data_IF_615018037250
#
_entry.id   IF_615018037250
#
_cell.length_a   1.000
_cell.length_b   1.000
_cell.length_c   1.000
_cell.angle_alpha   90.00
_cell.angle_beta   90.00
_cell.angle_gamma   90.00
#
_symmetry.space_group_name_H-M   'P 1'
#
loop_
_entity.id
_entity.type
_entity.pdbx_description
1 polymer ?
#
# COMPACT_ATOMS: atom_id res chain seq x y z
N UNK A 1 -13.50 22.00 2.96
CA UNK A 1 -13.92 22.27 3.84
C UNK A 1 -13.59 23.96 4.79
N UNK A 2 -14.56 24.03 5.11
CA UNK A 2 -13.84 25.11 6.71
C UNK A 2 -12.32 24.54 7.38
N UNK A 3 -11.62 25.19 7.87
CA UNK A 3 -10.52 25.22 8.54
C UNK A 3 -10.94 24.81 9.86
N UNK A 4 -10.88 23.47 10.14
CA UNK A 4 -11.42 22.93 11.85
C UNK A 4 -12.65 22.12 11.70
N UNK A 5 -13.32 22.38 10.54
CA UNK A 5 -14.81 21.04 10.32
C UNK A 5 -14.29 19.76 10.97
N UNK A 6 -14.87 19.32 11.99
CA UNK A 6 -14.84 17.78 12.58
C UNK A 6 -15.70 16.63 11.75
N UNK A 7 -16.72 17.25 11.28
CA UNK A 7 -17.59 16.48 10.69
C UNK A 7 -17.93 16.91 9.05
N UNK A 8 -18.83 16.44 8.59
CA UNK A 8 -19.68 16.96 7.01
C UNK A 8 -20.87 16.18 6.73
N UNK A 9 -21.91 16.94 6.04
CA UNK A 9 -23.10 16.73 5.96
C UNK A 9 -23.36 16.97 4.61
N UNK A 10 -23.62 16.30 3.56
CA UNK A 10 -23.60 16.40 2.34
C UNK A 10 -24.90 15.87 1.63
N UNK A 11 -25.97 16.83 0.83
CA UNK A 11 -27.60 16.32 0.61
C UNK A 11 -27.22 16.43 -1.30
N UNK A 12 -27.55 14.60 -1.38
CA UNK A 12 -27.27 14.26 -3.17
C UNK A 12 -28.90 14.61 -3.67
N UNK A 13 -29.56 15.00 -3.95
CA UNK A 13 -30.43 14.89 -4.70
C UNK A 13 -30.94 14.31 -5.47
N UNK A 14 -32.30 13.52 -5.36
CA UNK A 14 -33.13 12.57 -6.01
C UNK A 14 -32.12 12.37 -7.79
N UNK A 15 -32.82 13.30 -8.22
CA UNK A 15 -32.34 14.04 -9.40
C UNK A 15 -30.77 14.09 -9.76
N UNK A 16 -29.64 14.70 -8.63
CA UNK A 16 -28.66 13.95 -9.20
C UNK A 16 -27.89 12.74 -9.50
N UNK A 17 -28.83 11.88 -8.24
CA UNK A 17 -28.39 10.47 -8.04
C UNK A 17 -29.03 9.45 -9.42
N UNK A 18 -30.46 10.00 -9.40
CA UNK A 18 -30.73 9.18 -10.91
C UNK A 18 -30.18 10.33 -11.91
N UNK A 19 -29.18 11.03 -12.37
CA UNK A 19 -27.88 11.33 -13.58
C UNK A 19 -26.99 10.50 -13.07
N UNK A 20 -26.48 10.18 -12.28
CA UNK A 20 -25.37 10.12 -11.91
C UNK A 20 -25.22 8.06 -12.51
N UNK A 21 -26.38 7.16 -11.69
CA UNK A 21 -26.92 5.89 -12.13
C UNK A 21 -27.16 5.97 -13.46
N UNK A 22 -28.03 6.89 -14.02
CA UNK A 22 -28.27 6.24 -15.93
C UNK A 22 -26.92 7.02 -16.63
N UNK A 23 -25.80 7.88 -16.15
CA UNK A 23 -24.89 7.85 -16.77
C UNK A 23 -23.86 7.09 -16.67
N UNK A 24 -24.04 5.86 -15.53
CA UNK A 24 -23.43 4.73 -15.90
C UNK A 24 -21.96 5.36 -14.95
N UNK A 25 -21.80 6.05 -13.99
CA UNK A 25 -20.44 6.37 -13.65
C UNK A 25 -19.79 5.24 -12.84
N UNK A 26 -18.69 5.55 -12.78
CA UNK A 26 -17.81 4.72 -11.92
C UNK A 26 -18.03 4.54 -11.15
N UNK A 27 -17.86 5.78 -10.38
CA UNK A 27 -17.73 5.87 -8.65
C UNK A 27 -18.36 6.92 -8.50
N UNK A 28 -18.90 7.59 -6.99
CA UNK A 28 -18.90 9.18 -6.68
C UNK A 28 -17.86 9.65 -5.23
N UNK A 29 -16.90 10.50 -6.31
CA UNK A 29 -16.07 10.58 -4.57
C UNK A 29 -16.38 11.96 -3.81
N UNK A 30 -16.20 12.29 -2.73
CA UNK A 30 -16.71 13.08 -1.78
C UNK A 30 -15.45 13.53 -1.18
N UNK A 31 -13.92 14.08 -1.53
CA UNK A 31 -13.30 14.40 -1.30
C UNK A 31 -12.97 15.60 -0.06
N UNK A 32 -12.64 15.07 1.10
CA UNK A 32 -12.95 16.20 2.11
C UNK A 32 -11.94 15.64 3.41
N UNK A 33 -12.19 17.31 4.42
CA UNK A 33 -10.71 17.21 5.66
C UNK A 33 -11.03 15.94 6.25
N UNK A 34 -12.19 15.53 6.97
CA UNK A 34 -11.87 14.05 8.16
C UNK A 34 -12.06 13.01 7.70
N UNK A 35 -12.26 12.74 6.85
CA UNK A 35 -12.61 11.85 5.77
C UNK A 35 -12.56 12.22 4.24
N UNK A 36 -12.19 11.26 3.01
CA UNK A 36 -12.94 11.57 2.05
C UNK A 36 -13.80 9.86 2.06
N UNK A 37 -14.65 10.01 1.03
CA UNK A 37 -15.76 9.19 0.82
C UNK A 37 -16.47 8.83 -0.67
N UNK A 38 -15.95 7.46 -1.21
CA UNK A 38 -16.60 6.83 -2.48
C UNK A 38 -17.45 6.31 -2.24
N UNK A 39 -18.15 6.16 -3.38
CA UNK A 39 -19.66 5.36 -3.57
C UNK A 39 -19.20 4.57 -5.13
N UNK A 40 -18.90 3.10 -5.16
CA UNK A 40 -18.99 2.82 -6.67
C UNK A 40 -20.81 2.94 -7.35
N UNK A 41 -20.83 2.02 -8.88
CA UNK A 41 -22.03 2.44 -9.26
C UNK A 41 -23.37 1.53 -8.64
N UNK A 42 -22.65 0.31 -7.63
CA UNK A 42 -23.89 -0.87 -7.76
C UNK A 42 -23.87 -0.31 -6.01
N UNK A 43 -23.48 0.30 -5.65
CA UNK A 43 -24.06 1.34 -4.34
C UNK A 43 -24.65 2.50 -4.72
N UNK A 44 -24.59 3.41 -5.81
CA UNK A 44 -25.34 4.40 -6.37
C UNK A 44 -26.72 3.65 -6.34
N UNK A 45 -26.98 2.30 -7.37
CA UNK A 45 -28.05 1.80 -7.52
C UNK A 45 -29.02 1.27 -6.18
N UNK A 46 -28.20 0.53 -5.66
CA UNK A 46 -28.68 0.20 -4.58
C UNK A 46 -29.49 1.03 -3.65
N UNK A 47 -28.68 2.56 -3.17
CA UNK A 47 -28.60 3.91 -2.77
C UNK A 47 -30.12 4.29 -3.16
N UNK A 48 -30.31 4.50 -4.53
CA UNK A 48 -31.58 5.06 -5.66
C UNK A 48 -32.78 3.95 -5.02
N UNK A 49 -32.33 2.92 -5.26
CA UNK A 49 -33.77 1.40 -5.29
C UNK A 49 -34.12 1.69 -3.41
N UNK A 50 -33.49 1.90 -2.54
CA UNK A 50 -33.77 2.18 -1.28
C UNK A 50 -34.43 3.75 -0.90
N UNK A 51 -34.17 5.10 -1.95
CA UNK A 51 -34.34 6.08 -1.43
C UNK A 51 -35.52 6.71 -1.80
N UNK A 52 -36.24 7.00 -1.42
CA UNK A 52 -37.43 7.63 -1.61
C UNK A 52 -37.19 9.52 -2.31
N UNK A 53 -36.33 10.34 -2.30
CA UNK A 53 -35.95 11.43 -2.39
C UNK A 53 -34.93 11.71 -2.32
N UNK A 54 -34.30 13.27 -1.77
CA UNK A 54 -32.77 12.97 -1.54
C UNK A 54 -31.93 12.69 -0.28
N UNK A 55 -30.75 12.13 -0.82
CA UNK A 55 -30.27 11.48 0.07
C UNK A 55 -29.65 12.60 0.91
N UNK A 56 -28.95 12.46 2.21
CA UNK A 56 -28.03 13.07 3.13
C UNK A 56 -27.00 12.04 3.62
N UNK A 57 -25.66 12.29 3.39
CA UNK A 57 -24.65 11.76 3.89
C UNK A 57 -23.86 12.36 5.13
N UNK A 58 -23.78 11.55 5.88
CA UNK A 58 -23.22 12.23 7.29
C UNK A 58 -22.12 11.33 7.83
N UNK A 59 -21.03 12.53 7.90
CA UNK A 59 -19.71 11.73 8.44
C UNK A 59 -19.27 12.67 9.84
N UNK A 60 -19.28 12.13 11.40
CA UNK A 60 -19.44 12.93 12.05
C UNK A 60 -18.25 12.25 13.20
N UNK A 61 -17.35 12.93 14.09
CA UNK A 61 -16.62 11.87 15.06
C UNK A 61 -17.21 11.16 16.12
N UNK A 62 -17.26 9.83 16.00
CA UNK A 62 -17.78 9.06 16.71
C UNK A 62 -18.03 9.07 18.59
N UNK A 63 -18.31 9.03 19.20
CA UNK A 63 -18.33 8.79 20.72
C UNK A 63 -18.86 7.67 21.51
N UNK A 64 -18.81 7.60 22.81
CA UNK A 64 -19.22 6.48 23.50
C UNK A 64 -19.09 5.33 23.29
N UNK A 65 -17.75 5.22 22.19
CA UNK A 65 -17.24 3.75 22.10
C UNK A 65 -16.80 2.57 23.46
N UNK A 66 -17.47 1.43 23.20
CA UNK A 66 -17.17 0.29 24.20
C UNK A 66 -16.23 0.24 24.42
N UNK A 67 -15.64 -0.67 25.58
CA UNK A 67 -14.38 -1.25 26.20
C UNK A 67 -13.68 -1.79 24.97
N UNK A 68 -14.25 -2.51 24.50
CA UNK A 68 -13.88 -3.83 22.97
C UNK A 68 -13.28 -2.86 21.71
N UNK A 69 -14.09 -1.80 21.49
CA UNK A 69 -13.87 -0.59 20.63
C UNK A 69 -12.96 -0.47 20.86
N UNK A 70 -12.47 0.99 22.14
CA UNK A 70 -11.30 1.36 22.53
C UNK A 70 -10.16 0.56 22.46
N UNK A 71 -10.21 -0.72 22.96
CA UNK A 71 -9.13 -1.64 23.21
C UNK A 71 -8.70 -2.09 21.48
N UNK A 72 -9.13 -1.99 20.27
CA UNK A 72 -8.59 -2.03 18.73
C UNK A 72 -8.50 -0.78 18.13
N UNK A 73 -9.16 0.45 18.80
CA UNK A 73 -8.99 2.02 18.20
C UNK A 73 -8.32 2.74 18.76
N UNK A 74 -7.71 2.74 19.90
CA UNK A 74 -7.11 3.09 20.99
C UNK A 74 -7.04 4.94 20.67
N UNK A 75 -6.51 5.53 21.00
CA UNK A 75 -6.86 7.14 20.42
C UNK A 75 -6.55 7.73 18.82
N UNK A 76 -7.13 6.38 18.03
CA UNK A 76 -6.99 6.94 16.73
C UNK A 76 -7.83 7.56 16.29
N UNK A 77 -8.41 8.11 15.02
CA UNK A 77 -9.60 8.79 14.65
C UNK A 77 -10.79 7.72 13.94
N UNK A 78 -11.85 8.03 14.82
CA UNK A 78 -13.00 7.27 14.71
C UNK A 78 -14.28 8.29 13.94
N UNK A 79 -14.79 7.86 12.99
CA UNK A 79 -16.35 8.44 12.29
C UNK A 79 -17.29 7.05 12.67
N UNK A 80 -18.47 7.83 13.15
CA UNK A 80 -19.93 7.64 12.28
C UNK A 80 -19.94 7.73 10.85
N UNK A 81 -20.53 7.04 10.33
CA UNK A 81 -21.22 7.29 8.81
C UNK A 81 -22.66 7.10 8.45
N UNK A 82 -23.08 7.58 8.32
CA UNK A 82 -24.38 7.68 7.63
C UNK A 82 -25.20 8.10 6.82
N UNK A 83 -25.85 7.27 5.99
CA UNK A 83 -27.00 7.76 4.49
C UNK A 83 -28.37 7.44 5.09
N UNK A 84 -28.57 8.53 5.03
CA UNK A 84 -30.28 8.91 4.86
C UNK A 84 -31.20 9.85 4.48
N UNK A 85 -32.27 9.37 4.15
CA UNK A 85 -33.14 10.29 2.94
C UNK A 85 -34.36 10.33 4.16
N UNK A 86 -35.51 11.49 3.32
CA UNK A 86 -37.16 11.89 4.37
C UNK A 86 -37.87 10.97 3.54
N UNK A 87 -38.80 10.47 3.62
CA UNK A 87 -39.65 9.67 3.28
C UNK A 87 -40.68 10.61 3.16
N UNK A 88 -41.77 9.61 1.93
CA UNK A 88 -42.71 11.06 1.66
C UNK A 88 -43.90 10.57 3.27
N UNK A 89 -43.85 10.66 4.32
CA UNK A 89 -44.73 11.07 5.41
C UNK A 89 -43.74 11.74 5.93
N UNK A 90 -42.89 12.38 6.00
CA UNK A 90 -41.85 13.12 6.58
C UNK A 90 -40.66 12.44 6.98
N UNK A 91 -41.11 11.17 7.19
CA UNK A 91 -39.99 10.50 8.61
C UNK A 91 -38.64 10.03 7.91
N UNK A 92 -37.67 9.98 8.83
CA UNK A 92 -35.93 9.98 8.61
C UNK A 92 -35.82 8.09 8.33
N UNK A 93 -35.62 7.99 7.41
CA UNK A 93 -34.81 6.35 6.92
C UNK A 93 -33.79 6.43 6.67
N UNK A 94 -32.78 5.45 7.06
CA UNK A 94 -31.43 5.09 6.69
C UNK A 94 -31.20 3.89 6.31
N UNK A 95 -30.59 4.11 5.20
CA UNK A 95 -30.10 3.07 4.43
C UNK A 95 -29.12 2.33 5.01
N UNK A 96 -29.10 1.00 5.36
CA UNK A 96 -27.89 -0.01 6.07
C UNK A 96 -27.28 -0.78 5.47
N UNK A 97 -27.80 -0.70 4.00
CA UNK A 97 -26.86 -1.78 3.46
C UNK A 97 -26.55 -1.75 1.63
N UNK A 98 -25.79 -1.84 1.52
CA UNK A 98 -25.36 -1.56 -0.26
C UNK A 98 -25.26 -2.93 -0.62
N UNK A 99 -25.97 -3.86 -0.45
CA UNK A 99 -26.38 -4.76 -1.55
C UNK A 99 -24.44 -5.64 -1.63
N UNK A 100 -24.81 -5.67 -3.12
CA UNK A 100 -23.20 -5.90 -3.86
C UNK A 100 -22.60 -4.53 -3.78
N UNK A 101 -22.78 -3.40 -3.72
CA UNK A 101 -21.84 -2.27 -4.26
C UNK A 101 -20.82 -2.10 -2.64
N UNK A 102 -19.80 -1.04 -3.00
CA UNK A 102 -19.26 -0.75 -2.27
C UNK A 102 -19.23 0.73 -2.03
N UNK A 103 -19.27 0.98 -0.63
CA UNK A 103 -18.72 2.52 0.11
C UNK A 103 -16.96 2.73 0.06
N UNK A 104 -16.01 3.40 0.18
CA UNK A 104 -14.71 3.47 0.08
C UNK A 104 -14.59 4.50 1.39
N UNK A 105 -13.76 4.37 2.61
CA UNK A 105 -13.58 5.68 3.39
C UNK A 105 -11.82 5.43 2.78
N UNK A 106 -11.78 7.12 2.93
CA UNK A 106 -10.29 6.98 3.49
C UNK A 106 -9.96 7.87 4.47
N UNK A 107 -9.42 7.67 5.74
CA UNK A 107 -9.39 8.27 6.74
C UNK A 107 -7.93 8.94 6.91
N UNK A 108 -7.89 10.14 6.92
CA UNK A 108 -6.21 10.61 6.95
C UNK A 108 -5.84 10.10 8.56
N UNK A 109 -4.08 9.75 8.47
CA UNK A 109 -3.49 9.45 10.00
C UNK A 109 -2.37 9.50 9.45
N UNK A 110 -2.05 9.87 10.25
CA UNK A 110 -0.33 9.67 10.31
C UNK A 110 0.14 9.01 11.39
N UNK A 111 0.99 7.76 11.25
CA UNK A 111 1.10 6.42 12.49
C UNK A 111 1.86 7.10 13.15
N UNK A 112 1.75 6.61 14.65
CA UNK A 112 2.52 6.89 15.84
C UNK A 112 3.69 6.01 15.02
N UNK A 113 5.37 7.10 16.30
CA UNK A 113 6.57 6.45 16.29
C UNK A 113 6.56 4.91 16.18
N UNK A 114 5.78 4.31 17.12
CA UNK A 114 5.88 2.76 17.45
C UNK A 114 5.26 1.98 16.22
N UNK A 115 4.48 2.59 15.39
CA UNK A 115 2.80 1.69 14.52
C UNK A 115 4.14 1.47 12.57
N UNK A 116 3.78 0.12 12.63
CA UNK A 116 4.64 0.15 11.27
C UNK A 116 3.16 -0.14 10.26
N UNK A 117 3.16 0.46 9.39
CA UNK A 117 1.91 1.19 8.78
C UNK A 117 1.48 -0.55 8.47
N UNK A 118 2.03 -1.59 7.85
CA UNK A 118 1.55 -2.74 7.33
C UNK A 118 0.68 -3.36 8.27
N UNK A 119 0.45 -3.29 9.72
CA UNK A 119 0.03 -3.70 10.86
C UNK A 119 -1.73 -2.37 11.35
N UNK A 120 -1.68 -1.60 9.86
CA UNK A 120 -3.02 -0.88 10.36
C UNK A 120 -4.12 -1.82 9.79
N UNK A 121 -5.02 -1.07 10.15
CA UNK A 121 -6.34 -1.69 9.45
C UNK A 121 -7.81 -0.73 9.60
N UNK A 122 -8.41 -0.79 8.71
CA UNK A 122 -10.29 -0.57 9.18
C UNK A 122 -10.64 -1.38 10.40
N UNK A 123 -11.20 -0.51 11.41
CA UNK A 123 -12.16 -1.49 12.02
C UNK A 123 -13.93 -0.69 11.84
N UNK A 124 -14.84 -1.63 12.22
CA UNK A 124 -16.07 -1.22 12.00
C UNK A 124 -16.60 -1.18 13.75
N UNK A 125 -17.42 -0.81 14.30
CA UNK A 125 -18.25 -1.52 15.10
C UNK A 125 -19.51 -1.87 14.90
N UNK A 126 -20.27 -2.94 14.83
CA UNK A 126 -21.28 -3.80 15.20
C UNK A 126 -22.49 -3.07 15.91
N UNK A 127 -24.18 -3.13 15.79
CA UNK A 127 -25.00 -2.93 16.16
C UNK A 127 -24.95 -3.31 17.89
N UNK A 128 -24.14 -4.50 17.78
CA UNK A 128 -24.04 -4.43 20.13
C UNK A 128 -22.78 -3.88 20.23
N UNK A 129 -22.17 -3.02 19.55
CA UNK A 129 -20.80 -2.24 20.10
C UNK A 129 -19.23 -2.98 19.76
N UNK A 130 -19.99 -4.28 19.40
CA UNK A 130 -18.99 -5.17 19.21
C UNK A 130 -17.51 -4.32 17.99
N UNK A 131 -16.06 -4.30 18.12
CA UNK A 131 -15.45 -3.61 17.22
C UNK A 131 -15.13 -4.57 16.19
N UNK A 132 -15.02 -4.93 14.95
CA UNK A 132 -14.50 -5.65 14.24
C UNK A 132 -13.75 -5.29 13.06
N UNK A 133 -12.38 -6.30 12.28
CA UNK A 133 -11.55 -6.39 11.86
C UNK A 133 -11.93 -6.20 10.33
N UNK A 134 -11.54 -5.08 9.56
CA UNK A 134 -11.72 -5.05 8.45
C UNK A 134 -10.21 -5.75 7.41
N UNK A 135 -10.34 -6.90 7.06
CA UNK A 135 -9.58 -7.86 6.24
C UNK A 135 -8.46 -6.99 4.95
N UNK A 136 -9.94 -6.76 4.71
CA UNK A 136 -9.05 -5.94 2.59
C UNK A 136 -8.97 -4.54 3.25
N UNK A 137 -9.08 -3.76 4.16
CA UNK A 137 -8.57 -2.74 4.27
C UNK A 137 -6.63 -2.19 4.15
N UNK A 138 -6.33 -1.09 3.62
CA UNK A 138 -4.76 -0.73 3.84
C UNK A 138 -4.85 0.68 3.73
N UNK A 139 -3.55 0.42 4.52
CA UNK A 139 -2.85 1.85 5.02
C UNK A 139 -2.27 2.28 3.43
N UNK A 140 -2.52 3.68 2.62
CA UNK A 140 -1.92 4.14 1.39
C UNK A 140 -0.94 5.24 2.38
N UNK A 141 0.58 5.12 2.11
CA UNK A 141 1.12 6.11 1.72
C UNK A 141 1.23 7.30 1.26
N UNK A 142 0.80 7.13 0.07
CA UNK A 142 0.58 8.04 -0.91
C UNK A 142 -0.30 9.09 -0.57
N UNK A 143 -1.61 9.13 0.00
CA UNK A 143 -2.89 9.63 0.45
C UNK A 143 -2.97 10.06 2.26
N UNK A 144 -1.65 9.45 2.70
CA UNK A 144 -1.55 9.48 4.29
C UNK A 144 -2.62 9.10 4.67
N UNK A 145 -3.69 7.84 4.47
CA UNK A 145 -4.62 7.43 4.62
C UNK A 145 -4.90 5.94 5.31
N UNK A 146 -5.70 5.51 5.92
CA UNK A 146 -6.16 4.05 5.82
C UNK A 146 -7.86 4.22 5.30
N UNK A 147 -7.55 2.96 4.09
CA UNK A 147 -8.50 2.86 3.35
C UNK A 147 -9.32 1.48 3.48
N UNK A 148 -10.93 1.76 3.36
CA UNK A 148 -11.50 0.98 4.03
C UNK A 148 -13.26 0.75 3.30
N UNK A 149 -12.94 -0.19 2.46
CA UNK A 149 -14.09 -0.78 1.90
C UNK A 149 -15.07 -1.46 2.71
N UNK A 150 -16.17 -1.00 2.42
CA UNK A 150 -17.45 -1.67 3.24
C UNK A 150 -18.71 -1.72 2.56
N UNK A 151 -19.37 -2.50 2.75
CA UNK A 151 -20.70 -2.64 1.74
C UNK A 151 -21.92 -2.31 2.49
N UNK A 152 -21.86 -1.42 4.20
CA UNK A 152 -22.86 -1.42 5.13
C UNK A 152 -22.34 -0.06 5.77
N UNK A 153 -23.44 0.66 6.59
CA UNK A 153 -23.23 1.65 7.18
C UNK A 153 -22.98 1.71 8.90
N UNK A 154 -21.84 2.29 9.60
CA UNK A 154 -21.59 1.94 10.90
C UNK A 154 -20.65 3.54 11.24
N UNK A 155 -20.04 2.85 12.78
CA UNK A 155 -18.78 3.68 13.22
C UNK A 155 -17.72 3.01 12.58
N UNK A 156 -17.05 3.54 11.75
CA UNK A 156 -15.51 3.62 11.05
C UNK A 156 -14.49 3.78 11.88
N UNK A 157 -13.44 3.31 11.90
CA UNK A 157 -11.69 4.40 12.60
C UNK A 157 -10.86 3.54 12.42
N UNK A 158 -9.67 3.65 12.37
CA UNK A 158 -8.22 3.50 12.31
C UNK A 158 -7.78 2.20 13.33
N UNK A 159 -7.83 1.07 13.48
CA UNK A 159 -7.12 -0.01 14.54
C UNK A 159 -5.66 -0.05 14.04
N UNK A 160 -5.12 -0.45 15.07
CA UNK A 160 -3.92 -1.41 14.83
C UNK A 160 -3.64 -2.19 15.95
N UNK A 161 -2.57 -3.60 15.66
CA UNK A 161 -2.03 -4.41 16.38
C UNK A 161 -0.83 -4.86 15.89
N UNK A 162 -0.09 -4.65 17.26
CA UNK A 162 1.03 -4.54 17.30
C UNK A 162 1.87 -6.02 17.01
N UNK A 163 2.46 -6.24 15.75
CA UNK A 163 3.18 -7.78 15.77
C UNK A 163 2.90 -9.14 16.76
N UNK A 164 2.79 -10.14 16.65
CA UNK A 164 3.18 -10.75 17.35
C UNK A 164 4.23 -11.84 16.71
N UNK A 165 4.48 -11.45 15.60
CA UNK A 165 6.15 -12.35 15.22
C UNK A 165 6.98 -10.72 15.38
N UNK A 166 7.95 -11.01 15.66
CA UNK A 166 9.54 -10.35 15.12
C UNK A 166 10.64 -10.85 14.81
N UNK A 167 10.27 -10.93 13.49
CA UNK A 167 11.10 -11.15 11.83
C UNK A 167 12.41 -10.50 12.22
N UNK A 168 13.80 -10.72 12.11
CA UNK A 168 14.59 -10.24 12.81
C UNK A 168 15.49 -9.79 11.09
N UNK A 169 15.00 -10.69 9.94
CA UNK A 169 15.80 -10.60 8.76
C UNK A 169 14.53 -9.85 7.41
N UNK A 170 14.20 -9.28 7.82
CA UNK A 170 13.29 -8.19 7.08
C UNK A 170 13.55 -6.59 7.47
N UNK A 171 14.61 -6.61 8.34
CA UNK A 171 14.48 -4.81 9.75
C UNK A 171 14.71 -3.74 8.53
N UNK A 172 15.72 -3.96 7.35
CA UNK A 172 16.02 -2.88 6.17
C UNK A 172 15.68 -3.56 5.10
N UNK A 173 14.77 -4.66 4.93
CA UNK A 173 14.74 -5.42 3.62
C UNK A 173 13.60 -4.58 2.91
N UNK A 174 13.57 -4.66 1.45
CA UNK A 174 12.55 -3.06 0.98
C UNK A 174 11.12 -3.93 1.13
N UNK A 175 10.88 -5.18 0.87
CA UNK A 175 9.24 -5.86 0.84
C UNK A 175 8.97 -5.75 2.63
N UNK A 176 9.76 -5.44 3.56
CA UNK A 176 9.22 -4.94 5.05
C UNK A 176 7.67 -4.95 5.05
N UNK A 177 7.63 -3.45 4.34
CA UNK A 177 6.26 -3.14 4.49
C UNK A 177 5.15 -4.18 3.88
N UNK A 178 5.30 -4.60 2.95
CA UNK A 178 4.46 -5.23 2.35
C UNK A 178 3.94 -7.08 2.81
N UNK A 179 5.90 -7.40 3.68
CA UNK A 179 5.80 -8.68 4.33
C UNK A 179 4.77 -8.43 5.47
N UNK A 180 4.73 -7.66 6.64
CA UNK A 180 4.56 -7.06 7.81
C UNK A 180 2.69 -7.08 6.98
N UNK A 181 2.42 -6.12 6.15
CA UNK A 181 0.87 -6.43 5.49
C UNK A 181 0.22 -7.79 5.45
N UNK A 182 0.71 -8.75 4.57
CA UNK A 182 0.76 -9.57 4.40
C UNK A 182 0.33 -10.66 5.57
N UNK A 183 1.48 -10.81 6.91
CA UNK A 183 1.50 -11.73 7.70
C UNK A 183 0.30 -10.57 8.81
N UNK A 184 0.41 -9.68 8.32
CA UNK A 184 -0.78 -9.30 9.62
C UNK A 184 -1.76 -9.13 9.41
N UNK A 185 -2.17 -10.08 7.68
CA UNK A 185 -3.67 -10.41 7.51
C UNK A 185 -3.61 -11.89 7.45
N UNK A 186 -2.58 -12.44 7.92
CA UNK A 186 -2.48 -14.26 7.47
C UNK A 186 -2.08 -15.03 6.62
N UNK A 187 -2.22 -13.85 5.58
CA UNK A 187 -1.89 -14.50 4.05
C UNK A 187 -0.76 -15.48 4.06
N UNK A 188 0.07 -15.00 4.63
CA UNK A 188 1.45 -15.35 4.59
C UNK A 188 2.35 -15.54 5.98
N UNK A 189 3.11 -16.64 6.09
CA UNK A 189 3.43 -16.69 7.91
C UNK A 189 5.37 -16.62 7.71
N UNK A 190 5.94 -16.27 8.55
CA UNK A 190 7.18 -16.99 8.65
C UNK A 190 7.48 -18.45 8.82
N UNK A 191 8.85 -18.99 8.28
CA UNK A 191 9.68 -19.90 8.20
C UNK A 191 9.87 -20.48 10.17
N UNK A 192 10.16 -19.30 10.92
CA UNK A 192 10.15 -19.61 12.19
C UNK A 192 9.27 -18.66 12.84
N UNK A 193 9.06 -18.34 14.06
CA UNK A 193 8.88 -17.32 14.51
C UNK A 193 9.82 -16.05 14.33
N UNK A 194 10.84 -15.51 14.30
CA UNK A 194 12.09 -14.44 14.41
C UNK A 194 12.39 -14.80 12.68
N UNK A 195 11.93 -15.39 11.72
CA UNK A 195 12.48 -15.67 10.41
C UNK A 195 11.40 -15.90 9.45
N UNK A 196 11.48 -14.66 8.33
CA UNK A 196 10.64 -14.60 7.01
C UNK A 196 11.10 -15.69 6.18
N UNK A 197 12.09 -15.29 5.95
CA UNK A 197 13.12 -15.75 5.36
C UNK A 197 12.94 -14.83 3.34
N UNK A 198 12.59 -13.51 3.60
CA UNK A 198 12.07 -12.99 2.40
C UNK A 198 12.67 -12.89 0.98
N UNK A 199 13.62 -13.43 0.47
CA UNK A 199 14.36 -13.89 -0.12
C UNK A 199 14.66 -15.40 -0.98
N UNK A 200 13.72 -16.51 -0.45
CA UNK A 200 13.54 -17.56 -0.26
C UNK A 200 12.31 -17.75 -1.49
N UNK A 201 12.73 -18.41 -2.15
CA UNK A 201 11.70 -18.92 -3.30
C UNK A 201 9.55 -19.32 -3.13
N UNK A 202 9.39 -18.77 -3.70
CA UNK A 202 7.62 -19.26 -3.29
C UNK A 202 7.50 -20.21 -4.12
N UNK A 203 6.59 -21.07 -3.91
CA UNK A 203 5.65 -22.34 -3.99
C UNK A 203 4.84 -22.06 -4.89
N UNK A 204 4.29 -23.48 -5.86
CA UNK A 204 2.82 -23.16 -6.41
C UNK A 204 1.39 -23.29 -5.15
N UNK A 205 1.51 -24.25 -4.38
CA UNK A 205 1.21 -24.59 -2.96
C UNK A 205 1.12 -23.16 -2.01
N UNK A 206 1.92 -22.52 -1.94
CA UNK A 206 1.89 -21.49 -0.72
C UNK A 206 1.18 -20.20 -1.58
N UNK A 207 0.70 -19.93 -3.17
CA UNK A 207 0.65 -19.00 -3.39
C UNK A 207 -1.04 -18.82 -3.49
N UNK A 208 -1.24 -20.17 -4.27
CA UNK A 208 -2.48 -20.66 -4.10
C UNK A 208 -3.25 -20.41 -2.50
N UNK A 209 -2.68 -21.31 -1.56
CA UNK A 209 -2.52 -20.73 0.17
C UNK A 209 -2.92 -19.38 0.30
N UNK A 210 -2.41 -18.58 -0.18
CA UNK A 210 -2.31 -16.64 0.23
C UNK A 210 -3.47 -16.45 -0.48
N UNK A 211 -3.68 -16.91 -1.27
CA UNK A 211 -4.82 -16.34 -2.36
C UNK A 211 -6.17 -17.03 -1.83
N UNK A 212 -6.08 -17.85 -1.45
CA UNK A 212 -7.72 -18.83 -0.65
C UNK A 212 -7.61 -18.64 0.65
N UNK A 213 -6.89 -17.41 1.41
CA UNK A 213 -6.78 -17.22 2.94
C UNK A 213 -7.44 -15.77 2.57
N UNK A 214 -7.16 -14.88 1.32
CA UNK A 214 -7.47 -13.68 0.59
C UNK A 214 -9.15 -13.47 0.44
N UNK A 215 -9.61 -14.89 0.09
CA UNK A 215 -11.30 -15.22 -0.67
C UNK A 215 -11.54 -15.55 0.50
N UNK A 216 -11.38 -15.90 1.88
CA UNK A 216 -11.94 -16.08 3.02
C UNK A 216 -12.52 -17.93 2.59
N UNK A 217 -11.87 -18.88 1.77
CA UNK A 217 -12.13 -19.99 1.68
C UNK A 217 -12.50 -21.03 2.96
N UNK A 218 -13.82 -21.03 2.63
CA UNK A 218 -14.30 -22.26 3.91
C UNK A 218 -13.59 -23.53 3.60
N UNK A 219 -12.50 -24.07 4.32
CA UNK A 219 -11.11 -25.12 3.61
C UNK A 219 -12.23 -26.93 4.31
N UNK A 220 -13.31 -25.93 4.55
CA UNK A 220 -14.61 -27.81 5.16
C UNK A 220 -15.27 -28.37 3.70
N UNK A 221 -15.48 -26.87 2.71
CA UNK A 221 -15.76 -27.41 1.51
C UNK A 221 -15.06 -28.00 0.73
N UNK A 222 -13.89 -28.02 0.63
CA UNK A 222 -12.58 -28.58 -0.04
C UNK A 222 -12.05 -29.82 0.37
N UNK A 223 -12.94 -31.00 0.51
CA UNK A 223 -12.99 -32.00 1.03
C UNK A 223 -11.89 -33.39 0.45
N UNK A 224 -11.98 -33.22 -1.06
CA UNK A 224 -11.44 -33.88 -2.30
C UNK A 224 -9.93 -33.69 -2.69
N UNK A 225 -9.55 -34.81 -3.65
CA UNK A 225 -8.15 -34.81 -4.21
C UNK A 225 -8.33 -34.81 -5.50
N UNK A 226 -8.08 -33.93 -5.98
CA UNK A 226 -7.60 -33.51 -7.84
C UNK A 226 -6.23 -34.10 -8.65
N UNK A 227 -5.90 -33.84 -7.52
CA UNK A 227 -4.36 -34.04 -7.99
C UNK A 227 -3.84 -35.47 -6.91
N UNK A 228 -2.64 -36.10 -7.92
CA UNK A 228 -2.26 -37.56 -7.55
C UNK A 228 -0.85 -36.90 -6.28
N UNK A 229 -0.38 -35.64 -6.79
CA UNK A 229 0.99 -35.47 -6.26
C UNK A 229 0.52 -34.04 -4.62
N UNK A 230 -0.84 -33.98 -4.47
CA UNK A 230 -1.53 -33.70 -3.57
C UNK A 230 -1.73 -34.59 -2.27
N UNK A 231 -1.12 -34.63 -0.79
CA UNK A 231 -1.49 -35.69 0.27
C UNK A 231 -2.57 -35.21 0.77
N UNK A 232 -3.99 -35.80 1.45
CA UNK A 232 -4.74 -35.86 2.24
C UNK A 232 -5.23 -35.45 3.33
N UNK A 233 -3.97 -35.02 3.87
CA UNK A 233 -3.56 -34.12 5.12
C UNK A 233 -2.95 -32.94 5.03
N UNK A 234 -2.61 -32.59 3.94
CA UNK A 234 -1.59 -31.21 3.41
C UNK A 234 -2.62 -30.45 3.77
N UNK A 235 -2.00 -29.17 4.76
CA UNK A 235 -2.57 -27.88 4.63
C UNK A 235 -2.94 -27.33 3.38
N UNK A 236 -2.20 -27.18 2.23
CA UNK A 236 -2.37 -26.29 0.90
C UNK A 236 -3.14 -27.16 0.11
N UNK A 237 -4.09 -28.38 0.25
CA UNK A 237 -5.22 -29.09 0.22
C UNK A 237 -6.49 -28.06 -0.76
N UNK A 238 -7.02 -28.49 0.27
CA UNK A 238 -8.23 -27.18 0.37
C UNK A 238 -8.17 -25.99 -0.48
N UNK A 239 -7.12 -25.32 -0.85
CA UNK A 239 -6.36 -23.94 -1.23
C UNK A 239 -6.30 -24.43 -2.73
N UNK A 240 -5.39 -25.61 -2.85
CA UNK A 240 -5.76 -26.05 -4.15
C UNK A 240 -6.54 -26.59 -5.23
N UNK A 241 -7.81 -27.36 -3.89
CA UNK A 241 -9.07 -28.11 -4.67
C UNK A 241 -9.85 -26.56 -5.25
N UNK A 242 -9.83 -25.79 -4.32
CA UNK A 242 -10.55 -24.24 -4.46
C UNK A 242 -10.19 -23.47 -5.50
N UNK A 243 -8.86 -23.22 -5.67
CA UNK A 243 -8.44 -22.54 -7.18
C UNK A 243 -8.35 -23.63 -7.88
N UNK A 244 -8.18 -24.93 -8.15
CA UNK A 244 -8.77 -25.43 -9.63
C UNK A 244 -9.98 -25.29 -9.66
N UNK A 245 -11.07 -25.49 -8.82
CA UNK A 245 -12.45 -25.89 -8.79
C UNK A 245 -13.31 -24.20 -9.62
N UNK A 246 -12.66 -23.61 -9.17
CA UNK A 246 -12.86 -21.95 -9.85
C UNK A 246 -11.66 -21.10 -10.83
N UNK A 247 -11.23 -21.98 -11.71
CA UNK A 247 -10.25 -21.94 -12.45
C UNK A 247 -8.95 -20.98 -12.72
N UNK A 248 -8.60 -20.61 -11.32
CA UNK A 248 -7.67 -20.06 -10.80
C UNK A 248 -6.47 -20.57 -10.82
N UNK A 249 -6.12 -21.77 -11.01
CA UNK A 249 -5.24 -22.37 -11.05
C UNK A 249 -5.32 -23.91 -12.13
N UNK A 250 -4.60 -24.10 -12.62
CA UNK A 250 -4.82 -25.38 -13.63
C UNK A 250 -3.73 -26.34 -13.15
N UNK A 251 -3.41 -27.60 -13.44
CA UNK A 251 -2.39 -28.99 -13.35
C UNK A 251 -1.54 -28.85 -14.00
N UNK A 252 0.02 -29.41 -13.92
CA UNK A 252 0.72 -29.42 -14.56
C UNK A 252 1.14 -30.71 -15.78
N UNK A 253 0.13 -31.21 -16.00
CA UNK A 253 0.00 -32.29 -16.64
C UNK A 253 -0.31 -33.54 -15.82
N UNK A 254 -0.64 -34.75 -16.31
CA UNK A 254 -0.14 -36.46 -15.16
C UNK A 254 -1.59 -36.25 -14.05
N UNK A 255 -2.49 -35.26 -14.06
CA UNK A 255 -2.45 -35.09 -12.80
C UNK A 255 -2.26 -35.00 -11.89
N UNK A 256 -0.77 -34.38 -11.91
CA UNK A 256 -0.17 -33.38 -10.26
C UNK A 256 -0.42 -31.65 -11.01
N UNK A 257 -0.09 -31.23 -9.38
CA UNK A 257 -0.11 -30.15 -8.98
C UNK A 257 1.02 -29.59 -9.19
N UNK A 258 2.14 -29.91 -8.48
CA UNK A 258 3.66 -30.14 -7.93
C UNK A 258 3.49 -29.08 -6.90
N UNK A 259 2.72 -29.11 -6.03
CA UNK A 259 2.55 -27.66 -4.98
C UNK A 259 4.10 -27.23 -4.34
N UNK A 260 5.15 -28.26 -4.37
CA UNK A 260 6.19 -27.83 -3.63
C UNK A 260 7.40 -26.73 -5.00
N UNK A 261 7.04 -26.90 -6.09
CA UNK A 261 7.88 -26.70 -6.91
C UNK A 261 7.95 -24.90 -7.00
N UNK A 262 8.93 -24.26 -6.99
CA UNK A 262 9.10 -22.98 -7.28
C UNK A 262 8.26 -22.68 -8.54
N UNK A 263 7.48 -21.34 -8.25
CA UNK A 263 6.46 -20.54 -9.33
C UNK A 263 7.40 -18.89 -10.39
N UNK A 264 6.96 -19.60 -11.39
CA UNK A 264 7.75 -18.50 -12.23
C UNK A 264 7.11 -17.16 -12.20
N UNK A 265 7.86 -16.05 -12.65
CA UNK A 265 6.80 -15.18 -12.66
C UNK A 265 6.22 -14.31 -13.92
N UNK A 266 6.17 -15.52 -15.00
CA UNK A 266 5.00 -15.58 -16.27
C UNK A 266 3.78 -16.42 -15.36
N UNK A 267 4.26 -17.04 -14.42
CA UNK A 267 3.07 -18.24 -14.13
C UNK A 267 2.11 -17.64 -12.84
N UNK A 268 2.62 -16.87 -11.95
CA UNK A 268 2.03 -15.68 -11.45
C UNK A 268 1.24 -14.86 -11.90
N UNK A 269 1.59 -14.54 -12.92
CA UNK A 269 0.68 -13.02 -13.70
C UNK A 269 -0.46 -13.61 -14.11
N UNK A 270 -0.62 -14.90 -14.65
CA UNK A 270 -1.68 -16.06 -14.83
C UNK A 270 -2.53 -16.05 -13.84
N UNK A 271 -1.85 -16.86 -13.14
CA UNK A 271 -2.75 -16.98 -12.06
C UNK A 271 -3.56 -15.94 -10.98
N UNK A 272 -2.84 -14.82 -11.08
CA UNK A 272 -3.22 -13.49 -10.58
C UNK A 272 -4.65 -12.96 -11.28
N UNK A 273 -4.36 -13.27 -13.14
CA UNK A 273 -5.56 -12.80 -14.06
C UNK A 273 -6.52 -13.37 -13.50
N UNK A 274 -6.37 -15.09 -13.34
CA UNK A 274 -7.66 -15.65 -13.06
C UNK A 274 -7.92 -15.27 -11.74
N UNK A 275 -7.63 -15.58 -10.73
CA UNK A 275 -8.36 -15.14 -9.57
C UNK A 275 -8.87 -13.95 -9.57
N UNK A 276 -8.25 -13.20 -9.99
CA UNK A 276 -9.57 -11.24 -10.06
C UNK A 276 -10.93 -11.94 -11.50
N UNK A 277 -10.35 -12.69 -12.17
CA UNK A 277 -11.58 -13.33 -12.87
C UNK A 277 -12.63 -13.82 -11.73
N UNK A 278 -12.28 -14.80 -11.06
CA UNK A 278 -13.15 -15.90 -10.26
C UNK A 278 -13.50 -14.99 -9.22
N UNK A 279 -12.89 -14.03 -8.83
CA UNK A 279 -13.56 -13.32 -7.78
C UNK A 279 -14.52 -11.88 -8.31
N UNK A 280 -14.38 -11.92 -9.45
CA UNK A 280 -15.47 -10.71 -10.07
C UNK A 280 -14.90 -9.54 -10.03
N UNK A 281 -13.46 -9.43 -9.93
CA UNK A 281 -12.88 -8.04 -9.77
C UNK A 281 -12.23 -7.98 -11.24
N UNK A 282 -12.05 -6.98 -11.94
CA UNK A 282 -11.68 -6.63 -13.31
C UNK A 282 -10.96 -5.80 -13.32
N UNK A 283 -9.29 -5.93 -13.75
CA UNK A 283 -7.87 -5.87 -13.73
C UNK A 283 -8.16 -4.37 -14.46
N UNK A 284 -8.16 -3.14 -13.56
CA UNK A 284 -7.86 -1.74 -13.96
C UNK A 284 -6.70 -1.34 -15.47
N UNK A 285 -7.33 -0.86 -16.56
CA UNK A 285 -6.17 -0.35 -16.89
C UNK A 285 -5.58 1.07 -16.79
N UNK A 286 -4.45 1.22 -15.93
CA UNK A 286 -4.38 2.52 -14.75
C UNK A 286 -3.30 3.01 -15.48
N UNK A 287 -2.06 2.09 -15.61
CA UNK A 287 -0.97 2.29 -16.39
C UNK A 287 -0.70 2.11 -17.97
N UNK A 288 -0.06 2.98 -18.64
CA UNK A 288 0.47 2.58 -20.43
C UNK A 288 1.40 1.45 -20.46
N UNK A 289 0.99 0.56 -21.14
CA UNK A 289 1.76 -0.45 -21.61
C UNK A 289 3.47 0.43 -21.83
N UNK A 290 4.28 -0.29 -21.18
CA UNK A 290 5.26 -0.65 -21.68
C UNK A 290 6.25 -1.90 -21.87
N UNK A 291 6.92 -1.81 -23.16
CA UNK A 291 7.49 -2.93 -23.21
C UNK A 291 8.35 -3.27 -22.56
N UNK A 292 9.08 -4.51 -21.86
CA UNK A 292 10.14 -5.07 -20.69
C UNK A 292 11.04 -4.91 -21.77
N UNK A 293 12.40 -5.17 -21.19
CA UNK A 293 13.85 -5.30 -22.33
C UNK A 293 13.68 -6.36 -22.34
N UNK A 294 13.14 -7.69 -22.06
CA UNK A 294 13.75 -9.20 -22.08
C UNK A 294 11.41 -9.64 -22.35
N UNK A 295 11.02 -8.55 -22.95
CA UNK A 295 9.61 -9.33 -23.49
C UNK A 295 9.59 -10.23 -24.64
N UNK A 296 10.64 -10.99 -25.12
CA UNK A 296 10.85 -11.99 -25.65
C UNK A 296 11.21 -13.16 -25.58
N UNK A 297 11.45 -12.86 -23.66
CA UNK A 297 11.46 -14.25 -22.98
C UNK A 297 10.52 -14.57 -22.57
N UNK A 298 8.93 -14.02 -22.67
CA UNK A 298 7.77 -13.86 -21.67
C UNK A 298 6.86 -15.20 -23.02
N UNK A 299 6.68 -16.14 -22.17
CA UNK A 299 6.02 -16.94 -23.46
C UNK A 299 4.60 -16.82 -23.89
N UNK A 300 4.40 -17.17 -25.12
CA UNK A 300 3.21 -16.43 -25.71
C UNK A 300 1.69 -16.73 -25.28
N UNK A 301 1.66 -17.23 -24.11
CA UNK A 301 0.07 -18.07 -23.34
C UNK A 301 0.00 -16.69 -21.85
N UNK A 302 1.37 -16.49 -22.05
CA UNK A 302 1.32 -15.79 -20.85
C UNK A 302 1.29 -13.43 -21.15
N UNK A 303 1.52 -13.68 -21.88
CA UNK A 303 1.89 -12.05 -22.60
C UNK A 303 0.39 -11.14 -22.07
N UNK A 304 -0.09 -11.59 -22.29
CA UNK A 304 -1.62 -10.83 -21.98
C UNK A 304 -1.38 -11.03 -20.51
N UNK A 305 -1.42 -11.35 -19.41
CA UNK A 305 -1.87 -11.94 -18.35
C UNK A 305 -0.63 -10.77 -17.77
N UNK A 306 0.52 -11.10 -18.15
CA UNK A 306 1.55 -10.07 -18.07
C UNK A 306 1.41 -8.04 -18.11
N UNK A 307 0.62 -8.59 -19.40
CA UNK A 307 0.73 -7.19 -19.74
C UNK A 307 -0.61 -6.13 -18.71
N UNK A 308 -1.47 -7.32 -18.46
CA UNK A 308 -2.69 -6.54 -17.69
C UNK A 308 -2.21 -6.77 -16.45
N UNK A 309 -1.46 -7.26 -15.94
CA UNK A 309 -0.41 -6.98 -14.54
C UNK A 309 0.63 -5.86 -14.26
N UNK A 310 0.97 -5.60 -15.43
CA UNK A 310 1.63 -4.31 -15.81
C UNK A 310 0.40 -3.06 -15.55
N UNK A 311 -0.50 -2.74 -16.27
CA UNK A 311 -1.18 -2.07 -16.56
C UNK A 311 -2.01 -1.80 -15.45
N UNK A 312 -2.43 -3.04 -14.45
CA UNK A 312 -2.90 -2.69 -13.15
C UNK A 312 -2.12 -2.31 -12.21
N UNK A 313 -0.71 -2.19 -12.24
CA UNK A 313 0.36 -1.93 -11.63
C UNK A 313 0.98 -3.08 -10.10
N UNK A 314 0.12 -4.48 -10.28
CA UNK A 314 0.01 -4.80 -9.50
C UNK A 314 1.55 -5.77 -9.76
N UNK A 315 2.35 -6.43 -10.68
CA UNK A 315 3.43 -6.70 -11.32
C UNK A 315 4.38 -5.41 -12.12
N UNK A 316 5.21 -4.85 -11.92
CA UNK A 316 5.96 -3.83 -12.24
C UNK A 316 7.12 -4.42 -12.90
N UNK A 317 7.64 -5.72 -12.78
CA UNK A 317 9.20 -6.03 -13.62
C UNK A 317 10.22 -5.02 -12.21
N UNK A 318 11.58 -5.39 -12.53
CA UNK A 318 12.95 -4.75 -11.88
C UNK A 318 13.95 -4.33 -12.12
N UNK A 319 14.89 -4.43 -12.24
CA UNK A 319 16.16 -3.80 -12.53
C UNK A 319 15.97 -3.44 -14.41
N UNK A 320 16.84 -2.45 -14.77
CA UNK A 320 16.54 -2.77 -15.94
C UNK A 320 14.94 -2.81 -16.80
N UNK A 321 14.53 -2.53 -16.30
CA UNK A 321 13.02 -2.93 -16.61
C UNK A 321 12.76 -4.37 -17.81
N UNK A 322 13.30 -4.82 -16.55
CA UNK A 322 13.35 -6.66 -16.93
C UNK A 322 11.57 -7.09 -16.27
N UNK A 323 11.27 -8.06 -16.57
CA UNK A 323 10.12 -8.32 -16.00
C UNK A 323 10.80 -10.03 -15.52
N UNK A 324 11.53 -10.74 -16.08
CA UNK A 324 12.47 -12.06 -15.65
C UNK A 324 11.55 -12.91 -15.88
N UNK A 325 10.62 -13.20 -16.94
CA UNK A 325 9.57 -14.21 -16.65
C UNK A 325 9.40 -15.64 -16.18
N UNK A 326 10.71 -16.23 -16.52
CA UNK A 326 11.33 -17.78 -16.06
C UNK A 326 12.00 -17.56 -14.50
N UNK A 327 12.11 -16.68 -14.01
CA UNK A 327 12.73 -16.47 -12.92
C UNK A 327 11.99 -16.81 -11.74
N UNK A 328 12.17 -17.48 -10.87
CA UNK A 328 11.43 -17.78 -9.35
C UNK A 328 11.06 -16.82 -8.78
N UNK A 329 10.06 -15.99 -8.25
CA UNK A 329 9.23 -15.14 -7.58
C UNK A 329 9.67 -15.69 -5.93
N UNK A 330 10.34 -14.61 -5.45
CA UNK A 330 10.71 -14.53 -3.57
C UNK A 330 9.33 -14.34 -3.22
N UNK A 331 9.52 -14.52 -1.53
CA UNK A 331 8.38 -14.48 -1.03
C UNK A 331 8.33 -12.62 -0.51
N UNK A 332 8.82 -12.08 -0.68
CA UNK A 332 9.17 -10.11 -0.69
C UNK A 332 8.54 -10.57 -1.96
N UNK A 333 8.50 -10.68 -3.34
CA UNK A 333 8.18 -9.91 -3.96
C UNK A 333 6.61 -10.93 -4.42
N UNK A 334 6.40 -11.60 -3.79
CA UNK A 334 4.68 -11.93 -3.71
C UNK A 334 3.99 -11.49 -2.73
N UNK A 335 4.89 -10.91 -1.45
CA UNK A 335 4.11 -10.01 -0.52
C UNK A 335 3.56 -8.70 -1.25
N UNK A 336 4.49 -8.48 -1.74
CA UNK A 336 4.85 -6.56 -2.69
C UNK A 336 3.42 -7.09 -3.26
N UNK A 337 3.27 -7.86 -4.41
CA UNK A 337 2.00 -8.16 -5.58
C UNK A 337 0.77 -8.55 -4.77
N UNK A 338 0.36 -9.60 -4.13
CA UNK A 338 -0.31 -9.51 -3.05
C UNK A 338 -0.75 -8.04 -2.02
N UNK A 339 0.05 -7.35 -1.79
CA UNK A 339 -0.14 -5.69 -1.23
C UNK A 339 -0.61 -4.58 -2.51
N UNK A 340 -0.17 -4.82 -3.66
CA UNK A 340 -0.31 -3.96 -4.48
C UNK A 340 -1.80 -4.07 -5.10
N UNK A 341 -2.13 -5.46 -5.14
CA UNK A 341 -3.42 -5.96 -5.69
C UNK A 341 -4.78 -5.93 -4.54
N UNK A 342 -4.26 -5.90 -3.48
CA UNK A 342 -5.59 -5.72 -2.14
C UNK A 342 -5.37 -4.21 -2.34
N UNK A 343 -4.94 -3.19 -2.26
CA UNK A 343 -4.74 -1.97 -2.27
C UNK A 343 -5.15 -1.65 -3.63
N UNK A 344 -5.15 -2.25 -4.74
CA UNK A 344 -6.23 -1.93 -5.73
C UNK A 344 -6.98 -2.49 -5.77
N UNK A 345 -7.69 -3.50 -5.01
CA UNK A 345 -9.05 -3.57 -4.96
C UNK A 345 -10.03 -2.95 -3.83
N UNK A 346 -9.50 -1.97 -3.33
CA UNK A 346 -10.04 -0.89 -3.00
C UNK A 346 -10.23 0.40 -3.46
N UNK A 347 -9.24 0.91 -3.96
CA UNK A 347 -9.36 2.01 -5.30
C UNK A 347 -8.14 1.81 -6.63
N UNK A 348 -8.26 1.77 -7.37
CA UNK A 348 -7.42 2.39 -8.70
C UNK A 348 -6.20 3.22 -8.40
N UNK A 349 -6.97 4.37 -7.54
CA UNK A 349 -5.68 5.46 -7.07
C UNK A 349 -4.73 5.31 -6.18
N UNK A 350 -4.39 3.84 -5.79
CA UNK A 350 -3.48 3.55 -5.23
C UNK A 350 -2.09 2.99 -6.39
N UNK A 351 -2.52 3.22 -7.49
CA UNK A 351 -1.21 2.61 -8.32
C UNK A 351 -0.69 3.99 -9.27
N UNK A 352 -1.13 5.08 -8.94
CA UNK A 352 -1.01 6.31 -9.15
C UNK A 352 0.44 6.51 -7.50
N UNK A 353 0.74 8.23 -8.02
CA UNK A 353 1.79 8.42 -6.90
C UNK A 353 3.27 7.77 -6.55
N UNK A 354 4.16 7.70 -5.30
CA UNK A 354 5.00 6.43 -5.13
C UNK A 354 4.61 5.19 -5.23
N UNK A 355 5.49 4.31 -6.17
CA UNK A 355 5.11 2.74 -5.99
C UNK A 355 6.88 2.32 -5.70
N UNK A 356 6.71 1.11 -5.65
CA UNK A 356 7.67 0.63 -5.22
C UNK A 356 7.74 -1.10 -6.28
N UNK A 357 9.39 -1.09 -7.32
CA UNK A 357 8.80 -2.34 -8.04
C UNK A 357 8.99 -3.86 -7.27
N UNK A 358 9.20 -4.08 -7.88
CA UNK A 358 9.54 -5.94 -7.82
C UNK A 358 11.23 -6.13 -7.28
N UNK A 359 11.82 -5.11 -7.58
CA UNK A 359 13.03 -5.54 -7.19
C UNK A 359 13.41 -4.38 -6.07
N UNK A 360 12.40 -3.66 -5.11
CA UNK A 360 12.76 -3.17 -4.45
C UNK A 360 13.13 -1.23 -4.82
N UNK A 361 12.89 -1.01 -5.59
CA UNK A 361 13.21 0.30 -6.73
C UNK A 361 12.09 1.30 -6.40
N UNK A 362 12.41 2.29 -6.38
CA UNK A 362 11.05 3.08 -6.06
C UNK A 362 10.87 3.92 -7.89
N UNK A 363 9.26 3.98 -7.86
CA UNK A 363 9.72 5.06 -9.08
C UNK A 363 8.49 5.91 -8.67
N UNK A 364 8.07 6.51 -9.40
CA UNK A 364 6.63 7.94 -9.49
C UNK A 364 5.59 7.73 -10.67
N UNK A 365 4.19 7.39 -10.19
CA UNK A 365 3.66 7.29 -11.53
C UNK A 365 2.86 8.56 -11.41
N UNK A 366 2.31 9.28 -12.49
CA UNK A 366 1.54 9.80 -12.52
C UNK A 366 0.79 9.96 -14.21
N UNK A 367 -0.45 10.25 -14.22
CA UNK A 367 -1.46 9.63 -15.42
C UNK A 367 -0.98 8.48 -16.08
N UNK A 368 -0.74 7.75 -15.18
CA UNK A 368 -0.42 6.14 -15.83
C UNK A 368 0.76 5.90 -15.96
N UNK A 369 1.77 6.94 -16.39
CA UNK A 369 3.28 6.73 -16.69
C UNK A 369 3.98 7.09 -15.48
N UNK A 370 5.34 6.32 -15.54
CA UNK A 370 6.51 6.47 -14.80
C UNK A 370 6.99 8.17 -15.24
N UNK A 371 7.40 8.44 -14.26
CA UNK A 371 8.19 9.66 -14.40
C UNK A 371 9.72 9.47 -14.52
N UNK A 372 10.40 10.10 -15.54
CA UNK A 372 11.79 10.00 -15.85
C UNK A 372 12.41 11.59 -15.92
N UNK A 373 13.22 11.63 -15.52
CA UNK A 373 14.94 12.65 -15.60
C UNK A 373 14.44 13.23 -14.29
N UNK A 374 14.85 14.71 -14.54
CA UNK A 374 14.60 15.52 -13.05
C UNK A 374 13.10 16.08 -13.00
N UNK A 375 12.89 15.92 -11.84
CA UNK A 375 11.21 16.26 -11.10
C UNK A 375 11.20 17.01 -10.07
N UNK A 376 10.13 17.65 -9.80
CA UNK A 376 9.48 18.44 -8.60
C UNK A 376 8.13 17.63 -8.08
N UNK A 377 8.31 17.32 -6.97
CA UNK A 377 7.17 16.43 -6.39
C UNK A 377 6.97 16.79 -5.04
N UNK A 378 5.83 17.22 -4.72
CA UNK A 378 5.44 17.99 -3.30
C UNK A 378 6.83 19.02 -2.91
N UNK A 379 6.86 19.89 -3.79
CA UNK A 379 8.16 20.87 -3.98
C UNK A 379 9.99 20.42 -3.13
N UNK A 380 10.04 19.07 -3.87
CA UNK A 380 11.47 18.31 -3.17
C UNK A 380 12.01 17.99 -4.73
N UNK A 381 13.06 18.22 -5.14
CA UNK A 381 13.64 17.94 -6.63
C UNK A 381 13.80 16.44 -6.11
N UNK A 382 13.75 15.85 -7.54
CA UNK A 382 14.22 13.91 -7.68
C UNK A 382 14.77 13.85 -8.89
N UNK A 383 15.74 12.99 -9.29
CA UNK A 383 16.06 12.27 -10.01
C UNK A 383 15.87 10.96 -10.51
N UNK A 384 14.65 10.73 -11.81
CA UNK A 384 14.66 9.45 -12.16
C UNK A 384 15.69 9.16 -13.35
N UNK A 385 15.79 7.44 -13.53
CA UNK A 385 16.31 7.38 -14.89
C UNK A 385 15.53 7.42 -15.54
N UNK A 386 16.00 6.63 -17.18
CA UNK A 386 15.22 6.81 -18.34
C UNK A 386 14.28 5.31 -18.50
N UNK A 387 14.18 4.22 -17.33
CA UNK A 387 13.36 3.43 -17.08
C UNK A 387 11.99 3.85 -16.21
N UNK A 388 12.60 5.40 -15.41
CA UNK A 388 11.49 5.48 -14.18
C UNK A 388 11.74 4.96 -12.71
N UNK A 389 13.31 4.36 -12.94
CA UNK A 389 13.38 4.63 -11.18
C UNK A 389 14.12 5.26 -10.50
N UNK A 390 13.87 5.55 -9.40
CA UNK A 390 13.96 6.82 -8.70
C UNK A 390 15.82 5.99 -7.89
N UNK A 391 16.79 7.23 -8.52
CA UNK A 391 18.16 7.40 -7.94
C UNK A 391 18.37 7.67 -6.67
N UNK A 392 18.49 6.49 -6.16
CA UNK A 392 18.69 6.41 -4.82
C UNK A 392 19.87 6.98 -3.83
N UNK A 393 20.51 6.91 -2.77
CA UNK A 393 21.81 7.16 -2.12
C UNK A 393 22.45 8.88 -2.87
N UNK A 394 23.54 8.88 -3.19
CA UNK A 394 24.07 10.03 -3.26
C UNK A 394 23.83 10.46 -4.84
N UNK A 395 23.18 11.62 -4.83
CA UNK A 395 22.65 12.01 -6.40
C UNK A 395 23.28 13.29 -6.54
N UNK A 396 23.70 13.46 -7.53
CA UNK A 396 24.29 14.45 -8.29
C UNK A 396 23.69 15.66 -8.58
N UNK A 397 23.63 16.80 -8.23
CA UNK A 397 22.42 18.07 -8.37
C UNK A 397 23.57 19.39 -9.01
N UNK A 398 24.42 19.45 -10.26
CA UNK A 398 24.89 20.63 -10.88
C UNK A 398 26.56 20.41 -10.16
N UNK A 399 27.03 21.38 -9.42
CA UNK A 399 27.94 21.28 -8.59
C UNK A 399 27.87 20.69 -7.35
N UNK A 400 26.90 20.81 -6.71
CA UNK A 400 26.12 20.17 -5.42
C UNK A 400 25.70 18.61 -5.44
N UNK A 401 25.30 18.40 -4.25
CA UNK A 401 25.31 16.71 -4.01
C UNK A 401 23.74 16.74 -2.99
N UNK A 402 22.91 15.41 -3.23
CA UNK A 402 21.94 15.32 -2.95
C UNK A 402 21.86 13.85 -2.33
N UNK A 403 21.24 13.47 -1.51
CA UNK A 403 20.71 11.80 -0.66
C UNK A 403 19.60 11.76 -0.64
N UNK A 404 19.20 9.95 -1.15
CA UNK A 404 18.04 10.06 -0.88
C UNK A 404 18.27 8.55 0.07
N UNK A 405 17.19 8.27 0.74
CA UNK A 405 17.27 7.03 1.92
C UNK A 405 15.50 6.56 1.25
N UNK A 406 15.48 5.56 0.34
CA UNK A 406 14.55 5.16 -0.25
C UNK A 406 14.12 6.44 -1.27
N UNK A 407 12.26 6.69 -0.96
CA UNK A 407 12.05 7.84 -1.93
C UNK A 407 12.07 9.47 -0.96
N UNK A 408 12.94 9.30 -0.09
CA UNK A 408 12.92 10.22 1.28
C UNK A 408 14.08 11.30 0.75
N UNK A 409 14.04 12.34 0.31
CA UNK A 409 15.23 12.88 0.32
C UNK A 409 16.04 13.46 1.61
N UNK A 410 16.76 13.63 1.86
CA UNK A 410 17.88 13.78 3.09
C UNK A 410 17.71 15.41 2.77
N UNK A 411 16.88 16.15 4.61
CA UNK A 411 17.38 17.18 5.04
C UNK A 411 17.64 17.48 6.41
N UNK A 412 18.47 18.56 6.96
CA UNK A 412 19.13 18.21 8.00
C UNK A 412 20.11 17.74 8.48
N UNK A 413 20.36 17.13 9.51
CA UNK A 413 21.64 16.22 9.95
C UNK A 413 20.97 14.82 9.57
N UNK A 414 22.03 13.90 8.51
CA UNK A 414 22.01 12.49 8.46
C UNK A 414 23.23 12.07 8.69
N UNK A 415 24.04 10.95 9.15
CA UNK A 415 24.52 10.15 9.25
C UNK A 415 24.38 8.59 8.14
N UNK A 416 25.66 8.55 7.50
CA UNK A 416 26.02 7.87 6.26
C UNK A 416 27.16 7.28 5.90
N UNK A 417 27.22 6.20 6.63
CA UNK A 417 28.41 5.61 6.90
C UNK A 417 29.29 5.58 7.47
N UNK A 418 29.16 5.67 8.94
CA UNK A 418 29.92 6.44 9.89
C UNK A 418 29.95 7.90 9.88
N UNK A 419 30.27 9.11 8.77
CA UNK A 419 30.35 10.40 8.44
C UNK A 419 29.12 10.99 8.90
N UNK A 420 29.34 11.85 9.40
CA UNK A 420 28.18 12.87 9.85
C UNK A 420 27.59 13.99 9.11
N UNK A 421 26.77 14.13 7.92
CA UNK A 421 26.56 15.47 7.41
C UNK A 421 25.47 15.93 7.75
N UNK A 422 25.29 17.37 6.87
CA UNK A 422 23.91 18.26 6.95
C UNK A 422 23.28 19.16 5.43
N UNK A 423 22.25 18.52 5.47
CA UNK A 423 21.06 18.87 3.90
C UNK A 423 20.56 20.20 4.53
N UNK A 424 20.57 20.94 3.40
CA UNK A 424 19.59 22.27 3.41
C UNK A 424 18.16 21.75 3.59
N UNK A 425 17.24 22.38 3.55
CA UNK A 425 15.67 22.27 3.35
C UNK A 425 15.21 22.05 1.83
N UNK A 426 16.39 22.27 1.23
CA UNK A 426 15.98 22.34 -0.40
C UNK A 426 16.77 20.86 -0.92
N UNK A 427 17.04 20.34 0.36
CA UNK A 427 18.15 18.60 0.16
C UNK A 427 19.22 18.84 -0.62
N UNK A 428 20.13 19.98 -0.41
CA UNK A 428 21.53 20.16 -0.68
C UNK A 428 21.89 19.86 0.54
N UNK A 429 24.01 18.90 0.14
CA UNK A 429 24.77 18.24 0.88
C UNK A 429 25.46 20.22 1.15
N UNK A 430 25.78 20.00 2.26
CA UNK A 430 26.28 21.35 2.62
C UNK A 430 27.94 20.57 2.61
N UNK A 431 28.77 21.72 1.77
CA UNK A 431 30.30 20.88 1.62
C UNK A 431 31.25 22.51 2.15
N UNK A 432 32.89 22.10 1.83
CA UNK A 432 33.75 23.11 2.47
C UNK A 432 33.31 24.57 3.10
N UNK A 433 32.84 24.30 4.01
CA UNK A 433 32.46 25.78 4.57
C UNK A 433 32.19 25.72 6.31
N UNK A 434 32.10 26.65 7.16
CA UNK A 434 30.86 26.83 7.91
C UNK A 434 29.59 27.46 7.93
N UNK A 435 28.99 26.82 8.54
CA UNK A 435 27.41 26.51 9.10
C UNK A 435 27.00 26.76 10.44
N UNK A 436 26.30 27.84 10.76
CA UNK A 436 25.38 28.02 11.74
C UNK A 436 24.19 27.37 11.82
N UNK A 437 24.10 26.35 12.49
CA UNK A 437 22.67 25.62 13.01
C UNK A 437 22.24 25.63 14.67
N UNK A 438 21.05 25.94 15.03
CA UNK A 438 20.41 26.60 16.40
C UNK A 438 21.26 26.93 17.21
N UNK A 439 22.20 28.17 16.56
CA UNK A 439 22.84 29.08 16.96
C UNK A 439 24.42 28.53 16.99
N UNK A 440 24.97 27.16 17.41
CA UNK A 440 25.87 26.79 17.20
C UNK A 440 26.70 26.86 15.39
N UNK A 441 27.99 26.73 15.45
CA UNK A 441 29.14 26.30 14.01
C UNK A 441 29.56 25.43 14.08
N UNK A 442 29.35 25.04 12.78
CA UNK A 442 29.72 23.96 12.49
C UNK A 442 30.89 23.93 10.99
N UNK A 443 31.99 23.11 10.94
CA UNK A 443 32.23 23.20 9.66
C UNK A 443 32.42 21.58 9.01
N UNK A 444 31.93 22.19 7.76
CA UNK A 444 31.85 20.77 6.98
C UNK A 444 33.07 20.58 5.96
N UNK A 445 33.62 19.91 5.79
CA UNK A 445 34.77 19.33 4.69
C UNK A 445 34.37 19.28 3.39
N UNK A 446 35.44 19.64 2.53
CA UNK A 446 35.18 19.23 0.95
C UNK A 446 34.10 18.03 0.08
N UNK A 447 34.42 16.94 1.26
CA UNK A 447 33.31 15.51 1.51
C UNK A 447 32.33 15.75 1.90
N UNK A 448 32.27 17.00 2.22
CA UNK A 448 30.41 17.16 3.22
C UNK A 448 30.40 16.55 4.43
N UNK A 449 31.02 15.67 5.26
CA UNK A 449 32.02 15.41 6.28
C UNK A 449 31.51 16.59 7.47
N UNK A 450 31.43 16.19 8.30
CA UNK A 450 31.63 17.33 9.85
C UNK A 450 32.80 17.14 10.31
N UNK A 451 33.36 17.98 10.08
CA UNK A 451 34.53 18.23 11.05
C UNK A 451 34.37 18.02 12.50
N UNK A 452 35.11 16.54 13.30
CA UNK A 452 35.30 16.81 14.43
C UNK A 452 36.66 16.69 15.49
N UNK A 453 36.62 16.70 16.42
CA UNK A 453 37.88 17.19 17.32
C UNK A 453 39.02 17.18 16.13
N UNK A 454 39.21 18.54 15.83
CA UNK A 454 40.58 18.94 15.10
C UNK A 454 40.08 20.51 14.91
N UNK A 455 41.33 21.36 13.81
CA UNK A 455 41.25 22.88 14.18
C UNK A 455 41.12 23.16 12.72
N UNK A 456 39.69 24.46 12.41
CA UNK A 456 39.95 24.06 11.02
C UNK A 456 39.54 25.97 11.17
N UNK A 457 40.40 26.60 10.41
CA UNK A 457 41.07 28.15 10.47
C UNK A 457 40.75 28.88 11.57
N UNK A 458 41.32 28.39 12.34
CA UNK A 458 42.03 28.75 13.77
C UNK A 458 41.37 28.45 15.05
N UNK A 459 39.87 27.98 14.67
CA UNK A 459 39.10 27.19 15.43
C UNK A 459 39.09 26.03 15.75
N UNK A 460 38.80 26.08 17.00
CA UNK A 460 39.00 24.14 17.84
C UNK A 460 37.91 23.94 17.29
N UNK A 461 37.35 22.38 16.84
CA UNK A 461 36.06 22.20 16.67
C UNK A 461 36.18 21.00 17.51
N UNK A 462 35.31 20.89 18.52
CA UNK A 462 34.90 19.44 19.97
C UNK A 462 34.02 18.07 18.99
N UNK A 463 34.38 17.11 19.81
CA UNK A 463 33.68 15.34 19.21
C UNK A 463 32.86 15.65 18.54
N UNK A 464 31.90 16.69 18.88
CA UNK A 464 30.22 17.16 18.77
C UNK A 464 30.36 18.03 17.54
N UNK A 465 31.61 18.03 16.86
CA UNK A 465 31.88 19.04 15.40
C UNK A 465 31.22 20.53 15.64
N UNK A 466 31.18 20.77 17.38
CA UNK A 466 30.55 22.31 17.46
C UNK A 466 32.28 23.25 17.75
N UNK A 467 32.48 24.57 16.84
CA UNK A 467 33.32 25.35 17.21
C UNK A 467 33.40 25.95 18.64
N UNK A 468 34.79 25.32 19.33
CA UNK A 468 34.94 26.57 20.22
C UNK A 468 35.39 28.21 20.00
N UNK A 469 35.47 28.54 21.28
CA UNK A 469 36.36 30.59 20.96
C UNK A 469 37.94 29.86 20.02
N UNK A 470 38.07 31.23 19.13
CA UNK A 470 39.57 31.09 19.00
C UNK A 470 40.83 30.41 19.85
N UNK A 471 41.46 29.68 19.76
CA UNK A 471 42.44 29.53 20.29
C UNK A 471 43.43 30.52 20.67
N UNK A 472 43.69 30.79 21.96
CA UNK A 472 44.89 32.30 21.71
C UNK A 472 46.19 31.30 21.90
N UNK A 473 47.39 31.97 21.74
CA UNK A 473 48.64 30.99 21.83
C UNK A 473 49.24 31.09 23.41
#
# INVERSE_FOLDING_TARGET
>A
MPKGATALTVTLTQNSLNSLVSAGVTSLELDGVPVSFGLDLNALKEIQKQSSGDISITIAPATGLSKEAKALLGNRPVYSVTISYVDKNGKIQTITSLGNGTATLSIPYTPGKNEAVGYLFGVYVDANGKAQRINGSAYDANSGSLLIPTGHFSIYGVGYTAPSAKFTDIGTHWGKEAIDYVVGRGLLSGTSKTTFAPDTAMTRGMLVTALGRLAGVDVKAYTTNSFTDVKADSAFRPYIEWAYKNGVVQGIGTQQFAPGRAITREEIAVIFANYAKATGYTLPVIREAVAYADASSIGGSYSDAVKAMQQAGIMMGGNDNKFNPKSNATRAELSSMLHRYIKLTITPATAQGWALNDDGQYLYYKDGKALTGTQTIDGVKYFFNNDGTLKTGWVQDGNNWRYYSGNKAAMGWLDISDKRYYFTKDGLMVSGKWLQIDGKWYYFNTDGSLAKSTKVDGYEVDENGVRKTKWQP
#
